data_IF_557593709714
#
_entry.id   IF_557593709714
#
_cell.length_a   1.000
_cell.length_b   1.000
_cell.length_c   1.000
_cell.angle_alpha   90.00
_cell.angle_beta   90.00
_cell.angle_gamma   90.00
#
_symmetry.space_group_name_H-M   'P 1'
#
loop_
_entity.id
_entity.type
_entity.pdbx_description
1 polymer ?
#
# COMPACT_ATOMS: atom_id res chain seq x y z
N UNK A 1 6.37 -23.98 -3.92
CA UNK A 1 5.67 -22.21 -4.17
C UNK A 1 7.00 -21.89 -4.54
N UNK A 2 7.04 -21.16 -5.32
CA UNK A 2 7.96 -20.40 -5.93
C UNK A 2 8.11 -19.03 -5.47
N UNK A 3 9.17 -18.83 -4.98
CA UNK A 3 9.25 -17.38 -4.28
C UNK A 3 9.63 -16.64 -5.40
N UNK A 4 9.01 -15.15 -5.52
CA UNK A 4 9.35 -14.42 -6.81
C UNK A 4 10.46 -13.64 -6.28
N UNK A 5 11.52 -13.45 -6.54
CA UNK A 5 12.71 -12.24 -6.47
C UNK A 5 12.47 -10.77 -6.73
N UNK A 6 12.45 -9.54 -6.28
CA UNK A 6 12.32 -8.47 -6.75
C UNK A 6 13.16 -8.26 -7.55
N UNK A 7 13.23 -7.35 -8.42
CA UNK A 7 13.75 -7.31 -9.64
C UNK A 7 14.66 -6.13 -9.39
N UNK A 8 15.56 -5.30 -10.10
CA UNK A 8 16.11 -3.78 -10.12
C UNK A 8 15.13 -2.54 -10.06
N UNK A 9 14.58 -2.98 -11.19
CA UNK A 9 13.09 -2.45 -11.88
C UNK A 9 12.09 -1.99 -10.29
N UNK A 10 12.02 -3.23 -9.38
CA UNK A 10 11.18 -3.17 -8.54
C UNK A 10 11.76 -2.60 -7.39
N UNK A 11 13.23 -2.79 -7.14
CA UNK A 11 13.91 -1.45 -6.00
C UNK A 11 13.78 -0.07 -6.54
N UNK A 12 13.63 0.32 -7.29
CA UNK A 12 13.84 1.78 -8.05
C UNK A 12 12.23 2.15 -8.10
N UNK A 13 11.27 1.60 -8.09
CA UNK A 13 10.09 1.86 -7.96
C UNK A 13 9.44 2.02 -6.24
N UNK A 14 10.19 0.91 -5.69
CA UNK A 14 9.98 1.24 -4.33
C UNK A 14 10.54 2.42 -3.17
N UNK A 15 11.66 2.53 -4.25
CA UNK A 15 12.84 4.13 -3.89
C UNK A 15 11.88 5.21 -3.72
N UNK A 16 10.75 5.33 -5.02
CA UNK A 16 9.69 6.05 -4.99
C UNK A 16 8.65 6.45 -4.36
N UNK A 17 8.51 4.79 -3.66
CA UNK A 17 7.27 5.20 -2.95
C UNK A 17 8.41 5.60 -1.57
N UNK A 18 9.31 5.45 -0.99
CA UNK A 18 9.91 5.71 0.05
C UNK A 18 10.04 7.09 0.13
N UNK A 19 10.62 8.22 -1.46
CA UNK A 19 10.25 9.55 -1.45
C UNK A 19 9.11 9.72 -0.95
N UNK A 20 7.49 9.13 -1.45
CA UNK A 20 6.32 9.47 -1.20
C UNK A 20 6.00 9.36 0.27
N UNK A 21 6.88 7.65 0.66
CA UNK A 21 6.28 8.08 2.27
C UNK A 21 7.06 9.55 3.51
N UNK A 22 8.50 10.12 2.86
CA UNK A 22 8.22 11.05 3.40
C UNK A 22 7.29 12.30 3.46
N UNK A 23 6.49 12.26 2.55
CA UNK A 23 5.51 13.57 2.51
C UNK A 23 4.52 13.37 3.97
N UNK A 24 4.21 11.63 4.66
CA UNK A 24 3.54 11.62 4.93
C UNK A 24 4.23 12.52 6.76
N UNK A 25 2.39 12.84 7.18
CA UNK A 25 3.16 14.11 8.47
C UNK A 25 2.99 12.62 9.96
N UNK A 26 2.53 11.63 9.49
CA UNK A 26 2.15 10.53 10.35
C UNK A 26 3.37 9.86 11.23
N UNK A 27 3.22 9.47 12.25
CA UNK A 27 4.25 9.02 13.07
C UNK A 27 4.75 7.79 12.37
N UNK A 28 4.29 6.78 11.90
CA UNK A 28 4.69 6.35 10.94
C UNK A 28 4.15 6.52 9.64
N UNK A 29 5.33 6.69 8.88
CA UNK A 29 5.85 7.14 7.41
C UNK A 29 5.58 6.17 6.16
N UNK A 30 4.50 5.80 5.71
CA UNK A 30 4.00 5.06 4.72
C UNK A 30 3.87 5.50 3.00
N UNK A 31 4.28 4.55 2.16
CA UNK A 31 4.26 5.45 1.01
C UNK A 31 4.10 4.11 0.00
N UNK A 32 3.37 4.45 -1.55
CA UNK A 32 2.97 3.56 -2.22
C UNK A 32 2.96 4.39 -3.59
N UNK A 33 3.35 3.52 -4.67
CA UNK A 33 3.30 4.08 -6.02
C UNK A 33 2.85 2.79 -6.36
N UNK A 34 1.79 3.23 -7.84
CA UNK A 34 0.90 2.58 -8.46
C UNK A 34 2.00 2.74 -10.05
N UNK A 35 2.48 1.23 -10.67
CA UNK A 35 3.10 1.19 -11.33
C UNK A 35 1.96 0.37 -12.95
N UNK A 36 2.31 0.53 -13.89
CA UNK A 36 1.89 0.22 -15.14
C UNK A 36 2.79 0.80 -15.94
N UNK A 37 3.10 -0.92 -17.11
CA UNK A 37 3.76 -0.60 -18.28
C UNK A 37 5.37 0.10 -17.67
N UNK A 38 6.01 -0.07 -16.24
CA UNK A 38 7.22 0.95 -16.12
C UNK A 38 7.06 2.47 -15.84
N UNK A 39 5.63 2.67 -15.78
CA UNK A 39 5.04 4.10 -15.49
C UNK A 39 4.32 4.38 -14.35
N UNK A 40 4.47 5.42 -13.43
CA UNK A 40 3.75 5.48 -11.91
C UNK A 40 2.51 6.43 -12.68
N UNK A 41 1.13 5.81 -12.33
CA UNK A 41 0.11 6.22 -12.62
C UNK A 41 -0.32 6.79 -11.24
N UNK A 42 -0.15 6.54 -10.10
CA UNK A 42 -0.58 7.03 -9.12
C UNK A 42 0.58 7.00 -8.30
N UNK A 43 0.31 7.72 -7.14
CA UNK A 43 1.42 8.26 -5.93
C UNK A 43 0.51 8.05 -4.61
N UNK A 44 0.99 7.79 -3.34
CA UNK A 44 0.06 8.13 -2.31
C UNK A 44 1.28 7.98 -0.78
N UNK A 45 1.09 8.62 0.03
CA UNK A 45 1.10 8.72 1.58
C UNK A 45 0.16 8.45 2.67
N UNK A 46 0.59 7.69 3.53
CA UNK A 46 -0.66 7.82 4.81
C UNK A 46 -0.77 9.50 5.43
N UNK A 47 -1.79 9.66 5.62
CA UNK A 47 -2.49 10.89 6.19
C UNK A 47 -3.83 10.54 7.08
N UNK A 48 -4.32 11.88 7.83
CA UNK A 48 -5.19 12.07 8.49
C UNK A 48 -6.39 11.74 7.71
N UNK A 49 -6.75 11.67 6.82
CA UNK A 49 -8.24 11.87 5.89
C UNK A 49 -8.66 10.74 6.18
N UNK A 50 -9.86 10.60 6.58
CA UNK A 50 -10.84 9.27 7.21
C UNK A 50 -12.22 8.79 6.21
N UNK A 51 -12.34 10.08 5.49
CA UNK A 51 -13.29 9.65 4.16
C UNK A 51 -13.10 10.14 2.91
N UNK A 52 -13.78 9.45 1.81
CA UNK A 52 -13.77 10.57 0.76
C UNK A 52 -15.40 9.94 -0.51
N UNK A 53 -15.39 10.60 -1.27
CA UNK A 53 -16.71 10.35 -1.84
C UNK A 53 -16.38 8.83 -2.95
N UNK A 54 -15.83 8.71 -3.16
CA UNK A 54 -14.81 7.59 -3.94
C UNK A 54 -15.51 5.90 -2.88
N UNK A 55 -15.65 6.34 -1.97
CA UNK A 55 -15.87 5.32 -1.07
C UNK A 55 -14.53 4.61 -0.56
N UNK A 56 -13.08 4.63 -1.21
CA UNK A 56 -12.22 3.67 -1.44
C UNK A 56 -11.58 4.51 0.50
N UNK A 57 -11.95 5.59 1.17
CA UNK A 57 -11.21 5.64 2.41
C UNK A 57 -12.65 5.95 3.51
N UNK A 58 -13.06 4.82 3.89
CA UNK A 58 -14.28 5.33 4.80
C UNK A 58 -13.74 4.79 6.61
N UNK A 59 -14.47 5.32 7.25
CA UNK A 59 -14.38 4.95 9.22
C UNK A 59 -13.08 4.15 9.11
N UNK A 60 -11.83 4.91 9.02
CA UNK A 60 -10.55 4.16 9.42
C UNK A 60 -10.09 5.80 9.84
N UNK A 61 -9.08 5.73 11.17
CA UNK A 61 -8.32 6.22 11.92
C UNK A 61 -7.25 7.19 11.03
N UNK A 62 -6.71 6.63 9.96
CA UNK A 62 -5.95 7.46 8.98
C UNK A 62 -6.27 6.40 7.64
N UNK A 63 -6.09 7.39 6.57
CA UNK A 63 -6.05 7.34 5.21
C UNK A 63 -4.78 6.42 5.08
N UNK A 64 -4.66 5.23 4.42
CA UNK A 64 -3.52 4.40 3.86
C UNK A 64 -2.60 5.17 2.47
N UNK A 65 -1.74 4.45 2.45
CA UNK A 65 -0.71 5.41 1.43
C UNK A 65 -1.30 4.24 0.29
N UNK A 66 -1.58 3.06 0.22
CA UNK A 66 -2.25 2.12 -0.75
C UNK A 66 -3.63 2.58 -1.38
N UNK A 67 -4.68 3.28 -0.35
CA UNK A 67 -5.96 3.62 -0.93
C UNK A 67 -5.37 5.72 -1.32
N UNK A 68 -4.63 6.18 -0.99
CA UNK A 68 -3.89 7.53 -1.61
C UNK A 68 -4.20 6.82 -2.92
N UNK A 69 -2.74 6.01 -2.97
CA UNK A 69 -2.46 5.82 -4.55
C UNK A 69 -3.56 4.95 -5.86
N UNK A 70 -4.38 4.31 -5.28
CA UNK A 70 -5.33 3.77 -6.14
C UNK A 70 -6.03 4.63 -6.61
N UNK A 71 -6.52 5.67 -5.38
CA UNK A 71 -7.38 6.85 -6.19
C UNK A 71 -7.13 7.53 -7.31
N UNK A 72 -5.64 7.82 -7.02
CA UNK A 72 -5.69 8.54 -8.18
C UNK A 72 -5.08 7.61 -9.55
N UNK A 73 -5.19 6.64 -9.28
CA UNK A 73 -5.19 5.51 -10.70
C UNK A 73 -6.44 5.27 -11.01
N UNK A 74 -7.92 5.69 -10.26
CA UNK A 74 -9.18 5.75 -10.59
C UNK A 74 -9.54 6.37 -11.41
N UNK A 75 -8.67 7.82 -11.04
CA UNK A 75 -9.53 9.18 -11.30
C UNK A 75 -8.99 9.18 -13.36
N UNK A 76 -7.79 7.97 -13.76
CA UNK A 76 -7.39 8.31 -14.78
C UNK A 76 -7.75 7.15 -15.76
N UNK A 77 -9.03 6.32 -15.01
CA UNK A 77 -9.71 5.45 -15.27
C UNK A 77 -8.56 4.08 -16.33
N UNK A 78 -7.49 4.09 -15.41
CA UNK A 78 -7.05 2.97 -16.00
C UNK A 78 -7.23 1.22 -15.20
N UNK A 79 -6.57 0.81 -16.01
CA UNK A 79 -7.29 -0.83 -16.00
C UNK A 79 -6.43 -1.84 -14.22
N UNK A 80 -6.81 -2.01 -13.73
CA UNK A 80 -6.50 -2.07 -12.20
C UNK A 80 -5.18 -3.73 -12.18
N UNK A 81 -6.02 -4.61 -13.33
CA UNK A 81 -5.42 -5.83 -13.72
C UNK A 81 -4.41 -5.75 -14.01
N UNK A 82 -3.50 -4.66 -14.71
CA UNK A 82 -2.36 -4.74 -15.20
C UNK A 82 -1.46 -3.91 -14.40
N UNK A 83 -1.82 -3.06 -12.95
CA UNK A 83 -1.27 -2.38 -11.83
C UNK A 83 -0.22 -3.44 -10.82
N UNK A 84 0.64 -2.89 -10.63
CA UNK A 84 1.74 -3.35 -9.24
C UNK A 84 1.26 -2.25 -8.45
N UNK A 85 1.42 -2.66 -7.48
CA UNK A 85 1.85 -1.64 -6.04
C UNK A 85 3.29 -1.68 -5.21
N UNK A 86 3.39 -0.64 -5.15
CA UNK A 86 4.80 -0.96 -4.38
C UNK A 86 4.49 0.02 -3.05
N UNK A 87 4.54 -0.23 -2.08
CA UNK A 87 4.32 -0.26 -0.72
C UNK A 87 5.43 -0.33 0.58
N UNK A 88 6.05 0.99 1.11
CA UNK A 88 6.91 1.33 1.67
C UNK A 88 6.75 1.93 2.88
N UNK A 89 7.24 1.68 4.12
CA UNK A 89 7.19 2.23 5.09
C UNK A 89 9.18 3.23 5.70
N UNK A 90 8.96 4.04 5.99
CA UNK A 90 10.67 4.29 6.29
C UNK A 90 10.39 4.60 7.84
N UNK A 91 11.23 4.67 8.68
CA UNK A 91 11.26 5.16 9.77
C UNK A 91 12.09 6.43 9.31
N UNK A 92 12.58 7.38 10.62
CA UNK A 92 13.13 8.75 10.90
C UNK A 92 15.06 8.88 10.40
N UNK A 93 14.96 7.37 10.01
CA UNK A 93 16.77 7.09 9.67
C UNK A 93 16.85 6.72 8.09
N UNK A 94 15.58 6.79 7.10
CA UNK A 94 15.07 6.24 6.02
C UNK A 94 15.76 4.49 5.83
N UNK A 95 15.21 4.06 6.88
CA UNK A 95 15.24 2.31 6.87
C UNK A 95 14.29 1.87 6.97
N UNK A 96 14.35 1.22 5.93
CA UNK A 96 13.02 0.30 5.36
C UNK A 96 12.21 -0.83 6.79
N UNK A 97 10.66 -0.37 6.47
CA UNK A 97 10.48 -1.16 7.69
C UNK A 97 9.12 -1.77 7.19
N UNK A 98 8.73 -2.91 7.68
CA UNK A 98 7.76 -3.72 7.37
C UNK A 98 6.41 -3.18 7.37
N UNK A 99 5.64 -3.32 6.04
CA UNK A 99 4.50 -2.72 5.36
C UNK A 99 3.69 -3.31 4.07
N UNK A 100 2.89 -4.45 5.24
CA UNK A 100 2.54 -5.25 4.39
C UNK A 100 0.53 -5.05 4.64
N UNK A 101 0.07 -4.98 3.43
CA UNK A 101 -1.05 -4.22 3.51
C UNK A 101 -1.85 -4.84 4.64
N UNK A 102 -2.90 -4.22 5.01
CA UNK A 102 -4.11 -4.49 5.95
C UNK A 102 -5.23 -5.12 5.34
N UNK A 103 -5.91 -5.61 6.49
CA UNK A 103 -6.98 -6.67 5.90
C UNK A 103 -8.28 -5.29 4.76
N UNK A 104 -8.10 -4.26 5.07
CA UNK A 104 -9.27 -3.52 4.47
C UNK A 104 -8.60 -3.01 3.41
N UNK A 105 -7.03 -2.85 3.36
CA UNK A 105 -6.48 -2.41 2.08
C UNK A 105 -6.64 -3.65 0.80
N UNK A 106 -6.17 -5.11 1.75
CA UNK A 106 -6.40 -5.87 0.34
C UNK A 106 -7.93 -6.51 0.40
N UNK A 107 -8.91 -6.45 0.67
CA UNK A 107 -10.31 -5.48 0.14
C UNK A 107 -10.51 -5.33 -1.07
N UNK A 108 -9.50 -4.27 -0.99
CA UNK A 108 -9.98 -3.03 -2.15
C UNK A 108 -8.86 -3.61 -3.38
N UNK A 109 -7.65 -3.83 -2.88
CA UNK A 109 -6.44 -4.76 -3.81
C UNK A 109 -7.30 -5.53 -4.64
N UNK A 110 -7.61 -6.79 -4.31
CA UNK A 110 -8.01 -7.68 -4.22
C UNK A 110 -9.42 -7.77 -5.41
N UNK A 111 -10.49 -6.82 -4.75
CA UNK A 111 -11.72 -6.38 -5.57
C UNK A 111 -11.35 -5.82 -6.82
N UNK A 112 -10.30 -4.70 -6.66
CA UNK A 112 -10.06 -4.29 -8.39
C UNK A 112 -8.92 -5.40 -9.14
N UNK A 113 -8.60 -6.43 -8.28
CA UNK A 113 -7.70 -7.26 -9.41
C UNK A 113 -6.54 -6.86 -10.12
N UNK A 114 -5.92 -5.98 -8.85
CA UNK A 114 -4.60 -5.68 -8.89
C UNK A 114 -3.17 -6.82 -8.82
N UNK A 115 -2.63 -6.61 -10.17
CA UNK A 115 -1.63 -7.61 -10.99
C UNK A 115 -0.71 -8.17 -9.36
N UNK A 116 -0.10 -7.17 -9.26
CA UNK A 116 1.33 -7.23 -7.93
C UNK A 116 1.60 -6.77 -7.05
N UNK A 117 1.70 -7.44 -5.94
CA UNK A 117 2.04 -6.05 -4.67
C UNK A 117 3.25 -6.43 -4.42
N UNK A 118 4.05 -5.48 -4.21
CA UNK A 118 5.26 -5.60 -3.56
C UNK A 118 5.81 -4.48 -2.40
N UNK A 119 5.97 -4.87 -1.21
CA UNK A 119 6.14 -4.59 0.02
C UNK A 119 7.67 -4.83 0.86
N UNK A 120 7.92 -3.54 1.47
CA UNK A 120 9.25 -3.83 2.27
C UNK A 120 8.33 -4.96 3.74
N UNK A 121 9.56 -5.50 3.70
CA UNK A 121 9.44 -6.46 5.14
C UNK A 121 10.36 -5.92 6.06
N UNK A 122 10.20 -6.65 7.26
CA UNK A 122 10.82 -6.11 8.46
C UNK A 122 12.48 -6.02 8.72
N UNK A 123 13.26 -6.80 7.69
CA UNK A 123 14.35 -6.81 7.33
C UNK A 123 14.86 -5.87 6.41
N UNK A 124 13.88 -4.77 5.96
CA UNK A 124 14.27 -3.95 5.15
C UNK A 124 14.78 -4.43 3.63
N UNK A 125 13.93 -5.69 3.17
CA UNK A 125 14.06 -6.20 2.24
C UNK A 125 12.48 -5.67 1.41
N UNK A 126 12.63 -6.80 0.15
CA UNK A 126 10.95 -6.25 -0.61
C UNK A 126 10.76 -7.95 -0.47
N UNK A 127 9.63 -7.99 -0.65
CA UNK A 127 8.44 -9.10 -0.43
C UNK A 127 7.38 -8.89 -2.20
N UNK A 128 7.65 -9.73 -3.13
CA UNK A 128 7.09 -9.75 -4.42
C UNK A 128 5.82 -10.53 -4.59
N UNK A 129 4.44 -10.47 -3.97
CA UNK A 129 3.29 -11.11 -4.23
C UNK A 129 2.06 -11.39 -4.73
N UNK A 130 1.30 -12.04 -5.49
CA UNK A 130 0.06 -12.00 -6.33
C UNK A 130 -0.99 -11.99 -5.25
N UNK A 131 -1.55 -10.89 -4.94
CA UNK A 131 -2.63 -10.46 -3.90
C UNK A 131 -3.23 -12.11 -3.76
N UNK A 132 -4.12 -12.92 -4.37
CA UNK A 132 -5.20 -14.00 -4.16
C UNK A 132 -4.28 -14.77 -3.28
N UNK A 133 -2.84 -14.80 -3.26
CA UNK A 133 -1.89 -15.94 -2.15
C UNK A 133 -1.29 -15.09 -1.11
N UNK A 134 -1.78 -13.95 -0.49
CA UNK A 134 -1.75 -13.04 0.23
C UNK A 134 -2.40 -13.64 1.58
N UNK A 135 -1.40 -14.17 2.95
CA UNK A 135 -2.13 -14.12 3.60
C UNK A 135 -2.00 -13.24 4.73
N UNK A 136 -3.33 -12.76 5.12
CA UNK A 136 -3.49 -11.61 6.53
C UNK A 136 -3.83 -11.90 7.27
N UNK A 137 -2.25 -11.50 8.24
CA UNK A 137 -1.72 -11.84 9.72
C UNK A 137 -2.64 -11.18 10.36
N UNK A 138 -2.77 -9.70 10.23
CA UNK A 138 -2.79 -8.42 11.49
C UNK A 138 -3.94 -7.95 10.55
N UNK A 139 -4.96 -6.91 11.74
CA UNK A 139 -5.45 -5.77 11.40
C UNK A 139 -4.98 -4.93 12.11
N UNK A 140 -5.61 -3.35 11.29
CA UNK A 140 -5.19 -2.15 11.82
C UNK A 140 -5.82 -2.03 12.92
N UNK A 141 -4.43 -1.03 13.77
CA UNK A 141 -4.82 -0.55 14.77
C UNK A 141 -6.10 0.43 15.07
N UNK A 142 -6.71 0.82 14.11
CA UNK A 142 -8.15 1.37 13.90
C UNK A 142 -9.30 0.61 14.17
N UNK A 143 -8.92 -0.20 12.97
CA UNK A 143 -9.96 -1.38 12.87
C UNK A 143 -9.86 -2.12 13.72
N UNK A 144 -9.10 -2.63 14.79
CA UNK A 144 -9.42 -3.24 16.07
C UNK A 144 -10.12 -3.05 16.96
N UNK A 145 -9.94 -1.35 17.24
CA UNK A 145 -10.81 -0.32 18.01
C UNK A 145 -12.17 -0.65 17.47
N UNK A 146 -12.34 -0.57 15.93
CA UNK A 146 -13.73 -0.49 15.64
C UNK A 146 -14.33 -1.83 16.09
N UNK A 147 -13.78 -3.10 15.79
CA UNK A 147 -14.40 -4.03 16.17
C UNK A 147 -14.39 -4.47 17.33
N UNK A 148 -13.82 -3.92 18.33
CA UNK A 148 -13.73 -4.14 19.81
C UNK A 148 -15.43 -3.14 20.36
N UNK A 149 -15.27 -2.33 19.82
CA UNK A 149 -16.70 -1.46 19.88
C UNK A 149 -18.04 -2.22 19.42
N UNK A 150 -18.09 -3.13 18.36
CA UNK A 150 -19.43 -3.74 18.04
C UNK A 150 -19.72 -4.76 18.58
N UNK A 151 -18.71 -5.47 19.60
CA UNK A 151 -18.97 -6.68 20.74
C UNK A 151 -19.50 -5.89 22.10
#
# INVERSE_FOLDING_TARGET
>A
MTNILPSRRDYRFAEMAAIEAKRSGCLMQHGCVAVKNGRIFGRGYNNYRTRCKDGFIQNCMTCHAEMSAIREVNKLNINFKKVSLYIVRVDHNNCLKSSAPCVDCMKHILRLKIKRIIYSNGNGELTVQNPILYEIKHVTTGRRILTNKSK
#
